data_IF_945085503705
#
_entry.id   IF_945085503705
#
_cell.length_a   1.000
_cell.length_b   1.000
_cell.length_c   1.000
_cell.angle_alpha   90.00
_cell.angle_beta   90.00
_cell.angle_gamma   90.00
#
_symmetry.space_group_name_H-M   'P 1'
#
loop_
_entity.id
_entity.type
_entity.pdbx_description
1 polymer ?
#
# COMPACT_ATOMS: atom_id res chain seq x y z
N UNK A 1 -13.91 61.72 15.88
CA UNK A 1 -12.74 61.44 15.26
C UNK A 1 -12.36 60.09 15.08
N UNK A 2 -12.40 59.43 14.02
CA UNK A 2 -12.06 58.18 13.24
C UNK A 2 -10.97 57.17 13.93
N UNK A 3 -11.16 56.01 13.70
CA UNK A 3 -9.88 54.82 13.95
C UNK A 3 -10.34 54.31 14.90
N UNK A 4 -10.29 52.86 15.16
CA UNK A 4 -9.70 51.95 14.47
C UNK A 4 -10.51 50.42 14.75
N UNK A 5 -10.70 50.03 13.87
CA UNK A 5 -10.68 48.94 13.01
C UNK A 5 -10.16 47.75 13.38
N UNK A 6 -11.07 46.39 13.50
CA UNK A 6 -9.84 45.27 13.19
C UNK A 6 -9.47 44.55 14.43
N UNK A 7 -9.98 43.68 15.14
CA UNK A 7 -9.27 43.12 16.11
C UNK A 7 -10.00 41.53 16.25
N UNK A 8 -10.37 41.19 14.51
CA UNK A 8 -11.22 39.98 14.66
C UNK A 8 -10.43 38.73 13.84
N UNK A 9 -9.03 39.34 13.36
CA UNK A 9 -8.40 38.76 11.99
C UNK A 9 -8.13 37.65 12.56
N UNK A 10 -7.49 37.36 13.73
CA UNK A 10 -6.67 36.53 14.61
C UNK A 10 -6.81 35.12 14.69
N UNK A 11 -7.75 34.55 14.36
CA UNK A 11 -8.60 33.04 14.91
C UNK A 11 -8.37 32.04 13.08
N UNK A 12 -8.36 32.86 11.94
CA UNK A 12 -8.53 31.89 10.80
C UNK A 12 -7.20 30.91 10.10
N UNK A 13 -5.63 31.24 11.32
CA UNK A 13 -4.93 30.60 10.27
C UNK A 13 -4.19 29.28 11.08
N UNK A 14 -5.19 28.41 12.26
CA UNK A 14 -4.79 27.55 12.56
C UNK A 14 -5.42 25.91 12.08
N UNK A 15 -6.10 26.31 11.08
CA UNK A 15 -7.15 25.12 10.13
C UNK A 15 -5.92 24.67 9.38
N UNK A 16 -4.58 24.66 8.87
CA UNK A 16 -3.41 23.95 8.57
C UNK A 16 -3.98 22.40 9.48
N UNK A 17 -5.22 21.63 9.24
CA UNK A 17 -5.12 20.62 10.04
C UNK A 17 -4.25 19.53 9.34
N UNK A 18 -2.96 19.41 9.82
CA UNK A 18 -1.91 18.54 9.37
C UNK A 18 -2.28 17.22 9.03
N UNK A 19 -2.43 16.93 7.44
CA UNK A 19 -2.19 15.82 6.86
C UNK A 19 -1.22 14.94 7.31
N UNK A 20 -1.04 14.28 8.77
CA UNK A 20 -0.38 13.72 9.46
C UNK A 20 0.22 12.48 8.65
N UNK A 21 1.51 12.53 8.31
CA UNK A 21 1.88 11.12 7.40
C UNK A 21 1.93 10.11 8.77
N UNK A 22 1.23 9.10 7.70
CA UNK A 22 1.13 8.07 8.77
C UNK A 22 2.59 6.93 8.23
N UNK A 23 3.62 6.92 8.69
CA UNK A 23 4.58 6.39 8.90
C UNK A 23 4.72 5.01 8.82
N UNK A 24 3.65 4.56 9.27
CA UNK A 24 3.50 2.91 10.00
C UNK A 24 2.65 2.48 8.35
N UNK A 25 1.82 3.00 7.76
CA UNK A 25 1.21 3.02 6.72
C UNK A 25 1.74 3.21 5.84
N UNK A 26 2.95 3.65 5.69
CA UNK A 26 4.10 3.85 4.53
C UNK A 26 4.67 2.73 4.44
N UNK A 27 5.49 2.00 5.10
CA UNK A 27 6.16 1.33 5.74
C UNK A 27 5.76 -0.10 5.44
N UNK A 28 4.45 -0.54 5.44
CA UNK A 28 3.79 -1.51 5.16
C UNK A 28 3.41 -1.62 3.59
N UNK A 29 3.43 -0.68 2.88
CA UNK A 29 3.32 -0.64 1.20
C UNK A 29 5.06 -0.89 1.12
N UNK A 30 6.17 0.38 1.32
CA UNK A 30 7.22 -0.23 1.26
C UNK A 30 7.76 -1.79 1.38
N UNK A 31 7.47 -2.90 2.61
CA UNK A 31 7.34 -4.23 2.72
C UNK A 31 6.54 -5.14 2.16
N UNK A 32 5.75 -4.98 1.50
CA UNK A 32 4.69 -5.17 0.37
C UNK A 32 5.33 -5.16 -0.95
N UNK A 33 5.66 -4.17 -1.18
CA UNK A 33 6.74 -3.82 -2.72
C UNK A 33 8.64 -4.52 -2.51
N UNK A 34 8.63 -4.50 -1.64
CA UNK A 34 10.21 -5.46 -1.16
C UNK A 34 10.09 -6.98 -1.57
N UNK A 35 8.89 -7.22 -0.56
CA UNK A 35 8.40 -8.72 -1.12
C UNK A 35 7.73 -9.00 -2.42
N UNK A 36 7.49 -8.39 -3.26
CA UNK A 36 6.95 -8.74 -4.47
C UNK A 36 8.08 -8.81 -5.40
N UNK A 37 9.19 -8.07 -5.09
CA UNK A 37 10.00 -7.83 -5.83
C UNK A 37 11.21 -9.17 -5.45
N UNK A 38 11.44 -9.71 -4.54
CA UNK A 38 11.97 -10.53 -3.79
C UNK A 38 11.52 -11.86 -4.56
N UNK A 39 9.93 -11.87 -4.45
CA UNK A 39 9.35 -13.14 -5.13
C UNK A 39 9.55 -13.10 -6.53
N UNK A 40 9.48 -11.55 -7.29
CA UNK A 40 9.38 -11.64 -8.69
C UNK A 40 11.13 -12.64 -9.11
N UNK A 41 11.81 -12.41 -8.57
CA UNK A 41 13.37 -12.74 -9.01
C UNK A 41 13.41 -14.55 -8.30
N UNK A 42 12.87 -14.52 -8.07
CA UNK A 42 12.80 -16.03 -7.46
C UNK A 42 11.48 -16.53 -8.85
N UNK A 43 10.90 -16.32 -9.54
CA UNK A 43 10.02 -16.80 -10.36
C UNK A 43 10.10 -18.15 -10.98
N UNK A 44 11.88 -18.84 -11.34
CA UNK A 44 11.86 -19.76 -11.84
C UNK A 44 12.21 -21.09 -10.90
N UNK A 45 11.91 -20.49 -9.27
CA UNK A 45 11.85 -21.64 -8.40
C UNK A 45 10.75 -21.55 -7.91
N UNK A 46 9.95 -22.57 -8.01
CA UNK A 46 8.53 -22.81 -7.83
C UNK A 46 8.15 -22.46 -5.94
N UNK A 47 9.14 -23.73 -5.61
CA UNK A 47 9.11 -23.61 -4.04
C UNK A 47 9.16 -22.39 -3.58
N UNK A 48 10.68 -21.94 -3.63
CA UNK A 48 10.97 -20.73 -3.10
C UNK A 48 9.98 -19.63 -2.92
N UNK A 49 9.39 -19.28 -4.67
CA UNK A 49 8.15 -18.01 -4.80
C UNK A 49 7.04 -18.48 -4.61
N UNK A 50 6.59 -19.90 -4.01
CA UNK A 50 4.98 -19.47 -3.16
C UNK A 50 5.45 -19.45 -1.61
N UNK A 51 6.67 -20.22 -1.14
CA UNK A 51 6.65 -19.42 0.52
C UNK A 51 6.86 -18.13 0.67
N UNK A 52 7.34 -17.21 -0.45
CA UNK A 52 7.22 -15.65 -0.65
C UNK A 52 5.75 -15.01 -0.65
N UNK A 53 5.16 -15.57 -1.60
CA UNK A 53 4.11 -15.58 -2.43
C UNK A 53 2.81 -15.84 -0.62
N UNK A 54 3.18 -16.55 0.17
CA UNK A 54 2.52 -16.67 1.53
C UNK A 54 3.14 -15.44 2.62
N UNK A 55 4.19 -15.02 2.60
CA UNK A 55 4.86 -14.13 3.02
C UNK A 55 4.29 -12.83 2.52
N UNK A 56 4.08 -12.73 1.32
CA UNK A 56 3.29 -11.17 1.01
C UNK A 56 2.02 -11.17 0.85
N UNK A 57 1.23 -12.50 1.22
CA UNK A 57 -0.51 -12.75 1.56
C UNK A 57 -0.13 -12.24 3.14
N UNK A 58 0.45 -12.62 4.14
CA UNK A 58 0.38 -12.17 5.48
C UNK A 58 0.30 -10.87 5.18
N UNK A 59 1.69 -10.09 4.98
CA UNK A 59 1.97 -9.02 4.69
C UNK A 59 1.11 -7.82 4.38
N UNK A 60 0.22 -8.36 3.52
CA UNK A 60 -0.95 -7.69 2.92
C UNK A 60 -2.05 -7.54 3.29
N UNK A 61 -2.16 -8.98 4.15
CA UNK A 61 -4.03 -8.83 4.85
C UNK A 61 -3.84 -8.24 6.32
N UNK A 62 -2.24 -7.87 7.03
CA UNK A 62 -1.86 -7.06 7.79
C UNK A 62 -2.48 -5.39 7.63
N UNK A 63 -1.93 -5.46 6.20
CA UNK A 63 -1.76 -3.80 5.85
C UNK A 63 -3.30 -3.38 5.48
N UNK A 64 -3.93 -4.74 4.69
CA UNK A 64 -5.27 -4.38 4.69
C UNK A 64 -6.23 -3.97 6.09
N UNK A 65 -6.52 -4.79 7.08
CA UNK A 65 -6.77 -4.72 8.21
C UNK A 65 -6.19 -3.60 9.13
N UNK A 66 -5.18 -2.64 9.22
CA UNK A 66 -4.76 -2.06 9.21
C UNK A 66 -5.04 -0.30 8.39
N UNK A 67 -5.67 -0.62 7.10
CA UNK A 67 -6.22 0.77 6.22
C UNK A 67 -8.00 0.83 6.60
N UNK A 68 -8.57 -0.74 7.04
CA UNK A 68 -9.65 -0.49 7.40
C UNK A 68 -10.02 0.00 9.01
N UNK A 69 -8.94 -0.73 10.08
CA UNK A 69 -9.25 0.10 11.16
C UNK A 69 -9.21 1.55 11.69
N UNK A 70 -8.40 2.68 10.37
CA UNK A 70 -7.95 3.76 10.91
C UNK A 70 -8.89 4.44 10.15
N UNK A 71 -9.82 4.41 9.53
CA UNK A 71 -10.43 5.09 8.57
C UNK A 71 -9.51 5.71 7.18
N UNK A 72 -8.74 4.72 6.81
CA UNK A 72 -7.98 5.50 5.07
C UNK A 72 -8.43 6.25 4.49
N UNK A 73 -7.99 7.25 4.03
CA UNK A 73 -8.27 7.76 2.81
C UNK A 73 -8.81 6.70 1.75
N UNK A 74 -10.39 7.78 1.19
CA UNK A 74 -10.70 6.31 0.58
C UNK A 74 -10.15 5.86 -0.79
N UNK A 75 -9.67 6.54 -1.61
CA UNK A 75 -8.58 6.22 -2.37
C UNK A 75 -7.13 5.06 -1.82
N UNK A 76 -6.61 5.09 -0.81
CA UNK A 76 -5.70 4.09 0.14
C UNK A 76 -6.50 2.90 0.11
N UNK A 77 -7.81 3.04 0.75
CA UNK A 77 -8.90 1.81 1.53
C UNK A 77 -8.84 1.05 0.08
N UNK A 78 -9.57 1.97 -1.36
CA UNK A 78 -9.83 1.03 -2.43
C UNK A 78 -8.31 0.49 -2.96
N UNK A 79 -7.04 1.31 -3.09
CA UNK A 79 -6.09 0.48 -3.09
C UNK A 79 -5.51 -0.33 -2.68
N UNK A 80 -5.76 -0.48 -1.10
CA UNK A 80 -5.72 -1.53 -0.27
C UNK A 80 -6.09 -2.72 -0.70
N UNK A 81 -7.95 -2.76 -0.78
CA UNK A 81 -8.03 -3.49 -1.75
C UNK A 81 -8.12 -4.07 -2.94
N UNK A 82 -7.57 -3.17 -3.87
CA UNK A 82 -7.20 -4.02 -5.13
C UNK A 82 -5.68 -4.94 -4.94
N UNK A 83 -5.60 -4.21 -4.35
CA UNK A 83 -3.80 -5.30 -4.20
C UNK A 83 -4.03 -6.09 -3.36
N UNK A 84 -4.45 -6.05 -2.29
CA UNK A 84 -5.04 -7.56 -1.54
C UNK A 84 -5.85 -8.71 -2.74
N UNK A 85 -6.57 -7.78 -3.27
CA UNK A 85 -7.42 -9.01 -4.71
C UNK A 85 -6.32 -9.91 -5.32
N UNK A 86 -5.16 -8.47 -5.91
CA UNK A 86 -4.51 -9.31 -6.76
C UNK A 86 -3.38 -10.43 -6.01
N UNK A 87 -2.76 -10.13 -4.60
CA UNK A 87 -2.20 -10.93 -4.35
C UNK A 87 -3.09 -12.10 -3.74
N UNK A 88 -3.98 -12.14 -3.23
CA UNK A 88 -5.06 -12.98 -3.62
C UNK A 88 -5.20 -14.23 -4.17
N UNK A 89 -5.80 -13.76 -5.36
CA UNK A 89 -5.50 -14.06 -7.07
C UNK A 89 -4.51 -14.75 -7.33
N UNK A 90 -2.96 -14.15 -6.70
CA UNK A 90 -1.41 -15.14 -7.30
C UNK A 90 -1.67 -16.46 -5.90
N UNK A 91 -1.88 -15.97 -4.83
CA UNK A 91 -1.65 -16.76 -3.79
C UNK A 91 -2.45 -18.02 -4.01
N UNK A 92 -3.57 -17.82 -4.90
CA UNK A 92 -4.78 -18.80 -4.73
C UNK A 92 -4.43 -20.14 -5.83
N UNK A 93 -3.59 -18.69 -7.08
CA UNK A 93 -2.88 -19.60 -8.35
C UNK A 93 -1.96 -20.66 -7.70
N UNK A 94 -0.74 -20.37 -7.12
CA UNK A 94 -0.26 -21.08 -6.79
C UNK A 94 0.03 -22.02 -5.71
N UNK A 95 -1.39 -22.20 -5.15
CA UNK A 95 -1.93 -23.16 -3.95
C UNK A 95 -2.70 -24.38 -5.12
N UNK A 96 -3.28 -23.80 -6.09
CA UNK A 96 -4.28 -24.63 -7.02
C UNK A 96 -2.95 -25.38 -8.03
N UNK A 97 -2.48 -24.74 -8.94
CA UNK A 97 -1.88 -25.00 -10.20
C UNK A 97 -0.61 -24.19 -10.44
N UNK A 98 0.57 -24.96 -10.62
CA UNK A 98 2.17 -24.14 -10.52
C UNK A 98 2.08 -22.78 -11.64
N UNK A 99 1.96 -21.82 -11.93
CA UNK A 99 2.01 -20.94 -13.28
C UNK A 99 2.99 -21.15 -14.12
N UNK A 100 3.10 -20.11 -14.82
CA UNK A 100 4.32 -19.96 -15.95
C UNK A 100 5.19 -18.89 -15.10
N UNK A 101 6.53 -18.84 -15.57
CA UNK A 101 7.08 -18.13 -15.07
C UNK A 101 6.82 -16.60 -15.09
N UNK A 102 6.66 -15.91 -16.61
CA UNK A 102 6.07 -15.04 -16.85
C UNK A 102 5.06 -14.29 -16.80
N UNK A 103 3.80 -15.45 -16.32
CA UNK A 103 2.78 -15.05 -14.89
C UNK A 103 3.17 -14.45 -13.50
N UNK A 104 4.12 -15.15 -13.15
CA UNK A 104 4.93 -14.68 -12.21
C UNK A 104 5.45 -13.37 -12.58
N UNK A 105 6.04 -13.59 -13.09
CA UNK A 105 7.11 -12.27 -13.18
C UNK A 105 6.02 -11.03 -13.23
N UNK A 106 4.97 -11.02 -14.45
CA UNK A 106 4.06 -9.97 -14.79
C UNK A 106 3.22 -9.90 -13.07
N UNK A 107 2.56 -10.70 -12.57
CA UNK A 107 1.93 -10.64 -11.49
C UNK A 107 2.40 -9.69 -9.88
N UNK A 108 3.59 -10.17 -10.13
CA UNK A 108 4.42 -9.19 -8.95
C UNK A 108 5.18 -7.85 -9.25
N UNK A 109 5.50 -7.92 -10.21
CA UNK A 109 5.66 -6.70 -10.95
C UNK A 109 4.42 -5.93 -11.15
N UNK A 110 3.22 -6.16 -11.34
CA UNK A 110 1.96 -5.67 -10.86
C UNK A 110 1.95 -4.76 -9.66
N UNK A 111 1.98 -6.35 -8.75
CA UNK A 111 1.76 -5.85 -7.36
C UNK A 111 3.04 -4.70 -6.76
N UNK A 112 4.37 -4.78 -7.45
CA UNK A 112 5.57 -3.81 -6.68
C UNK A 112 5.00 -2.89 -7.12
N UNK A 113 4.52 -2.14 -8.28
CA UNK A 113 4.28 -0.76 -9.11
C UNK A 113 3.04 -0.31 -8.05
N UNK A 114 1.63 -0.87 -7.87
CA UNK A 114 0.96 -0.57 -6.99
C UNK A 114 1.14 0.04 -5.54
N UNK A 115 1.95 -1.18 -5.42
CA UNK A 115 2.33 -0.91 -3.85
C UNK A 115 3.00 0.88 -3.54
N UNK A 116 4.11 0.98 -4.50
CA UNK A 116 4.93 1.61 -4.66
C UNK A 116 4.02 3.06 -5.15
N UNK A 117 2.91 2.83 -5.77
CA UNK A 117 2.04 3.95 -6.11
C UNK A 117 1.62 4.29 -4.66
N UNK A 118 0.90 3.62 -3.84
CA UNK A 118 0.31 3.71 -2.51
C UNK A 118 1.49 4.48 -1.55
N UNK A 119 2.51 4.12 -1.59
CA UNK A 119 3.71 4.60 -0.44
C UNK A 119 3.67 6.02 -1.54
N UNK A 120 4.19 6.29 -2.40
CA UNK A 120 4.43 7.68 -3.19
C UNK A 120 3.30 8.85 -2.56
N UNK A 121 1.47 8.04 -2.56
CA UNK A 121 0.57 9.06 -2.31
C UNK A 121 0.79 9.26 -1.05
N UNK A 122 1.32 8.44 -0.24
CA UNK A 122 1.24 8.49 1.33
C UNK A 122 2.39 10.04 1.41
N UNK A 123 3.53 9.48 1.41
CA UNK A 123 4.71 10.24 1.36
C UNK A 123 4.86 11.41 0.82
N UNK A 124 3.93 11.36 0.28
CA UNK A 124 3.37 12.99 -0.45
C UNK A 124 3.32 14.15 0.33
N UNK A 125 3.64 14.60 1.20
CA UNK A 125 3.74 15.93 2.27
C UNK A 125 3.93 17.18 1.31
#
# INVERSE_FOLDING_TARGET
MKKILILSAAVLLTACASLQFDALEYDRYITVQELSKQAQTNCSDTYTVQGQIDDLKVAMDHQFSYAEYREAKPQVAEAAKSLKEMIDALHKRYHSDIPTVGYCEEKLKNITLGAQTVARTLGRL
#
